data_IF_390321747518
#
_entry.id   IF_390321747518
#
_cell.length_a   1.000
_cell.length_b   1.000
_cell.length_c   1.000
_cell.angle_alpha   90.00
_cell.angle_beta   90.00
_cell.angle_gamma   90.00
#
_symmetry.space_group_name_H-M   'P 1'
#
loop_
_entity.id
_entity.type
_entity.pdbx_description
1 polymer ?
#
# COMPACT_ATOMS: atom_id res chain seq x y z
N UNK A 1 22.23 -14.44 25.40
CA UNK A 1 21.20 -13.30 24.90
C UNK A 1 20.50 -13.25 23.37
N UNK A 2 19.42 -14.01 23.15
CA UNK A 2 18.33 -14.01 21.95
C UNK A 2 18.61 -12.81 21.26
N UNK A 3 19.54 -13.01 19.98
CA UNK A 3 19.23 -11.32 19.33
C UNK A 3 18.13 -11.01 19.16
N UNK A 4 17.37 -9.77 19.45
CA UNK A 4 16.02 -9.54 19.11
C UNK A 4 15.30 -9.21 17.76
N UNK A 5 16.55 -9.39 16.94
CA UNK A 5 16.13 -8.81 15.16
C UNK A 5 16.44 -10.14 14.82
N UNK A 6 16.69 -11.51 15.11
CA UNK A 6 16.76 -12.88 14.96
C UNK A 6 15.35 -13.41 15.41
N UNK A 7 14.78 -12.82 16.78
CA UNK A 7 13.75 -13.59 17.00
C UNK A 7 12.65 -12.94 16.12
N UNK A 8 12.77 -11.49 15.71
CA UNK A 8 11.34 -10.89 15.71
C UNK A 8 11.31 -11.57 13.66
N UNK A 9 12.14 -11.91 13.09
CA UNK A 9 12.47 -12.33 11.57
C UNK A 9 12.02 -14.09 11.18
N UNK A 10 12.64 -14.93 12.62
CA UNK A 10 11.90 -15.32 12.63
C UNK A 10 10.71 -15.96 13.04
N UNK A 11 9.78 -15.34 13.98
CA UNK A 11 8.51 -14.93 14.12
C UNK A 11 8.09 -14.77 13.03
N UNK A 12 8.24 -13.29 12.33
CA UNK A 12 7.24 -12.77 11.23
C UNK A 12 7.48 -14.30 10.11
N UNK A 13 8.72 -14.89 9.90
CA UNK A 13 9.43 -16.05 8.76
C UNK A 13 8.13 -17.30 9.24
N UNK A 14 7.77 -17.41 10.34
CA UNK A 14 7.65 -18.21 11.08
C UNK A 14 5.43 -18.13 10.36
N UNK A 15 4.94 -16.78 10.74
CA UNK A 15 3.33 -16.60 9.95
C UNK A 15 3.60 -16.52 8.63
N UNK A 16 4.01 -16.32 7.98
CA UNK A 16 4.42 -16.53 6.49
C UNK A 16 4.60 -17.72 6.49
N UNK A 17 5.12 -18.34 6.38
CA UNK A 17 5.34 -19.88 6.07
C UNK A 17 4.13 -20.68 6.65
N UNK A 18 3.14 -20.06 7.86
CA UNK A 18 2.41 -20.84 7.93
C UNK A 18 0.80 -20.22 7.01
N UNK A 19 0.87 -19.15 6.83
CA UNK A 19 -0.05 -18.42 6.14
C UNK A 19 0.01 -18.84 4.56
N UNK A 20 1.36 -19.13 4.05
CA UNK A 20 1.54 -18.74 2.52
C UNK A 20 1.63 -19.95 1.77
N UNK A 21 2.51 -20.42 2.78
CA UNK A 21 3.13 -21.62 2.01
C UNK A 21 2.75 -23.28 3.02
N UNK A 22 2.35 -23.53 4.67
CA UNK A 22 1.72 -24.42 4.06
C UNK A 22 -0.48 -24.66 4.04
N UNK A 23 -0.64 -25.80 4.06
CA UNK A 23 -2.29 -25.67 3.27
C UNK A 23 -2.60 -25.57 4.50
N UNK A 24 -4.06 -25.34 4.76
CA UNK A 24 -4.77 -24.31 3.79
C UNK A 24 -3.66 -22.61 2.81
N UNK A 25 -3.35 -22.88 1.90
CA UNK A 25 -2.47 -21.99 1.20
C UNK A 25 -3.20 -20.92 1.33
N UNK A 26 -3.05 -19.45 1.71
CA UNK A 26 -4.08 -18.59 1.88
C UNK A 26 -3.03 -17.42 0.20
N UNK A 27 -4.00 -16.74 -0.04
CA UNK A 27 -3.63 -15.63 -1.21
C UNK A 27 -4.59 -14.62 -1.45
N UNK A 28 -4.59 -14.08 -2.62
CA UNK A 28 -5.42 -13.17 -2.94
C UNK A 28 -6.40 -13.94 -4.19
N UNK A 29 -7.62 -13.85 -4.13
CA UNK A 29 -8.23 -14.20 -5.68
C UNK A 29 -8.23 -13.19 -6.23
N UNK A 30 -8.15 -13.84 -7.73
CA UNK A 30 -7.56 -12.88 -8.96
C UNK A 30 -9.82 -12.12 -9.49
N UNK A 31 -9.50 -11.26 -10.24
CA UNK A 31 -10.41 -10.32 -10.46
C UNK A 31 -10.60 -9.91 -11.86
N UNK A 32 -9.41 -10.87 -12.65
CA UNK A 32 -9.25 -10.84 -13.76
C UNK A 32 -7.92 -9.83 -13.81
N UNK A 33 -7.53 -9.03 -12.97
CA UNK A 33 -5.86 -8.03 -12.84
C UNK A 33 -4.66 -8.80 -12.88
N UNK A 34 -5.10 -10.06 -12.58
CA UNK A 34 -3.39 -11.02 -12.90
C UNK A 34 -3.41 -11.32 -14.41
N UNK A 35 -4.33 -11.02 -15.23
CA UNK A 35 -3.71 -11.00 -16.72
C UNK A 35 -3.26 -9.82 -17.21
N UNK A 36 -3.09 -8.76 -16.04
CA UNK A 36 -2.01 -7.80 -16.90
C UNK A 36 -0.27 -8.34 -16.76
N UNK A 37 -0.06 -9.30 -15.86
CA UNK A 37 1.38 -10.13 -15.56
C UNK A 37 1.34 -11.18 -15.89
N UNK A 38 0.65 -12.21 -15.97
CA UNK A 38 0.79 -13.91 -16.15
C UNK A 38 0.78 -13.93 -17.29
N UNK A 39 0.12 -13.16 -18.50
CA UNK A 39 0.12 -13.22 -19.73
C UNK A 39 1.18 -13.73 -20.52
N UNK A 40 2.47 -12.41 -20.00
CA UNK A 40 4.13 -12.64 -20.43
C UNK A 40 4.54 -13.94 -19.55
N UNK A 41 4.05 -14.70 -18.76
CA UNK A 41 4.56 -16.07 -18.61
C UNK A 41 4.25 -17.53 -18.82
N UNK A 42 3.09 -17.25 -19.54
CA UNK A 42 2.18 -18.18 -20.47
C UNK A 42 1.60 -19.03 -19.15
N UNK A 43 1.14 -18.18 -18.44
CA UNK A 43 0.46 -18.37 -16.94
C UNK A 43 -0.73 -18.71 -17.65
N UNK A 44 -1.56 -19.71 -17.35
CA UNK A 44 -2.92 -20.43 -16.90
C UNK A 44 -3.78 -20.53 -15.58
N UNK A 45 -4.86 -19.87 -15.53
CA UNK A 45 -5.22 -20.43 -14.16
C UNK A 45 -6.36 -21.54 -14.36
N UNK A 46 -6.29 -22.47 -13.29
CA UNK A 46 -7.75 -23.37 -13.30
C UNK A 46 -9.03 -22.71 -13.01
N UNK A 47 -9.55 -21.81 -11.95
CA UNK A 47 -10.13 -21.52 -11.74
C UNK A 47 -10.90 -20.28 -12.41
N UNK A 48 -11.62 -20.04 -13.95
CA UNK A 48 -11.93 -18.66 -14.11
C UNK A 48 -12.68 -17.85 -13.40
N UNK A 49 -11.67 -16.54 -13.16
CA UNK A 49 -12.87 -15.92 -12.52
C UNK A 49 -13.64 -15.93 -11.69
N UNK A 50 -13.78 -16.49 -10.26
CA UNK A 50 -14.48 -16.70 -9.05
C UNK A 50 -13.82 -15.51 -8.07
N UNK A 51 -14.11 -14.24 -7.83
CA UNK A 51 -13.37 -14.11 -6.64
C UNK A 51 -13.59 -14.59 -5.32
N UNK A 52 -14.12 -15.67 -5.21
CA UNK A 52 -14.28 -16.31 -3.90
C UNK A 52 -13.06 -17.07 -3.64
N UNK A 53 -12.31 -17.53 -4.45
CA UNK A 53 -10.76 -18.65 -4.39
C UNK A 53 -10.07 -18.10 -5.55
N UNK A 54 -8.78 -18.09 -4.86
CA UNK A 54 -7.66 -18.60 -5.19
C UNK A 54 -7.49 -19.30 -6.16
N UNK A 55 -6.44 -19.47 -7.56
CA UNK A 55 -5.70 -20.46 -8.14
C UNK A 55 -4.39 -20.74 -7.95
N UNK A 56 -3.82 -22.15 -6.76
CA UNK A 56 -2.80 -22.55 -6.19
C UNK A 56 -1.70 -22.85 -7.19
N UNK A 57 -2.35 -23.23 -8.40
CA UNK A 57 -1.75 -23.85 -9.20
C UNK A 57 -2.19 -23.50 -10.76
N UNK A 58 -1.17 -23.02 -11.40
CA UNK A 58 -1.46 -22.22 -12.69
C UNK A 58 -0.78 -23.34 -13.58
N UNK A 59 -1.78 -23.57 -14.82
CA UNK A 59 -0.66 -24.41 -15.73
C UNK A 59 0.31 -23.56 -16.70
N UNK A 60 1.18 -23.65 -17.35
CA UNK A 60 2.16 -22.55 -17.97
C UNK A 60 1.57 -23.62 -19.75
N UNK A 61 1.42 -22.66 -20.29
CA UNK A 61 0.85 -22.59 -21.58
C UNK A 61 1.23 -21.66 -22.74
N UNK A 62 2.61 -21.95 -23.69
CA UNK A 62 3.12 -21.39 -24.65
C UNK A 62 1.95 -21.12 -25.34
N UNK A 63 0.92 -21.24 -26.04
CA UNK A 63 0.34 -20.76 -27.00
C UNK A 63 -0.50 -19.31 -26.26
N UNK A 64 -0.39 -18.91 -25.27
CA UNK A 64 -1.26 -18.36 -24.07
C UNK A 64 -0.45 -16.94 -24.01
N UNK A 65 1.10 -16.87 -24.48
CA UNK A 65 1.50 -15.87 -24.47
C UNK A 65 0.70 -14.68 -24.81
N UNK A 66 1.09 -13.50 -24.26
CA UNK A 66 0.69 -12.53 -24.42
C UNK A 66 1.56 -11.17 -23.96
N UNK A 67 1.26 -9.70 -24.21
CA UNK A 67 1.65 -8.79 -23.59
C UNK A 67 0.74 -7.71 -23.41
N UNK A 68 0.64 -7.92 -22.26
CA UNK A 68 -1.12 -6.93 -21.87
C UNK A 68 -0.80 -4.74 -22.22
N UNK A 69 0.34 -4.67 -22.19
CA UNK A 69 0.80 -3.32 -22.52
C UNK A 69 1.05 -2.85 -21.22
N UNK A 70 1.15 -3.37 -19.72
CA UNK A 70 1.12 -2.36 -18.57
C UNK A 70 2.99 -3.06 -18.20
N UNK A 71 2.92 -1.70 -17.65
CA UNK A 71 4.36 -1.51 -16.99
C UNK A 71 4.22 -1.75 -15.48
N UNK A 72 4.92 -2.43 -15.13
CA UNK A 72 4.67 -2.87 -13.30
C UNK A 72 5.79 -3.48 -12.81
N UNK A 73 6.80 -3.04 -11.47
CA UNK A 73 7.75 -3.93 -10.31
C UNK A 73 7.17 -5.09 -10.45
N UNK A 74 5.87 -5.45 -10.74
CA UNK A 74 5.50 -7.19 -10.44
C UNK A 74 5.81 -7.71 -11.56
N UNK A 75 6.37 -7.62 -12.54
CA UNK A 75 6.54 -8.05 -13.53
C UNK A 75 7.89 -8.92 -13.53
N UNK A 76 9.10 -8.21 -13.13
CA UNK A 76 10.80 -8.70 -12.88
C UNK A 76 10.11 -9.73 -11.43
N UNK A 77 9.50 -9.31 -10.86
CA UNK A 77 9.07 -10.74 -9.17
C UNK A 77 8.43 -11.76 -9.77
N UNK A 78 7.49 -11.43 -10.57
CA UNK A 78 6.80 -12.66 -10.97
C UNK A 78 8.22 -13.66 -11.77
N UNK A 79 8.37 -13.46 -12.59
CA UNK A 79 10.19 -13.58 -13.12
C UNK A 79 10.49 -14.04 -12.67
N UNK A 80 11.02 -13.99 -11.65
CA UNK A 80 11.97 -14.38 -10.35
C UNK A 80 11.50 -15.58 -9.48
N UNK A 81 10.05 -15.87 -9.66
CA UNK A 81 9.00 -16.47 -8.89
C UNK A 81 8.64 -17.73 -9.96
N UNK A 82 8.56 -17.40 -10.94
CA UNK A 82 8.98 -18.23 -12.27
C UNK A 82 10.21 -19.27 -12.39
N UNK A 83 10.99 -18.69 -12.85
CA UNK A 83 12.57 -19.12 -12.04
C UNK A 83 12.48 -20.13 -10.83
N UNK A 84 12.34 -19.52 -10.06
CA UNK A 84 12.42 -20.55 -8.61
C UNK A 84 11.36 -21.44 -8.83
N UNK A 85 10.17 -21.25 -9.81
CA UNK A 85 9.43 -22.92 -9.75
C UNK A 85 9.93 -23.59 -10.29
N UNK A 86 10.59 -23.52 -11.39
CA UNK A 86 11.52 -24.21 -12.57
C UNK A 86 12.83 -25.01 -11.89
N UNK A 87 12.93 -24.29 -10.47
CA UNK A 87 14.12 -24.95 -10.13
C UNK A 87 13.35 -26.52 -9.45
N UNK A 88 12.13 -25.88 -8.79
CA UNK A 88 11.61 -26.91 -7.67
C UNK A 88 10.63 -27.76 -8.44
N UNK A 89 10.08 -27.22 -9.48
CA UNK A 89 9.16 -28.81 -10.48
C UNK A 89 9.25 -28.35 -11.53
N UNK A 90 8.91 -29.26 -12.70
CA UNK A 90 9.41 -29.85 -13.72
C UNK A 90 7.77 -29.98 -14.91
N UNK A 91 6.91 -30.38 -13.75
CA UNK A 91 5.62 -30.77 -14.27
C UNK A 91 5.06 -30.23 -15.37
N UNK A 92 5.42 -28.88 -15.64
CA UNK A 92 4.86 -27.95 -16.30
C UNK A 92 3.79 -27.37 -15.72
N UNK A 93 3.79 -26.92 -14.56
CA UNK A 93 2.59 -26.07 -13.85
C UNK A 93 3.61 -25.30 -13.11
N UNK A 94 2.93 -23.81 -12.33
CA UNK A 94 3.46 -22.65 -11.27
C UNK A 94 2.67 -22.89 -10.19
N UNK A 95 3.38 -23.07 -9.32
CA UNK A 95 2.82 -22.88 -7.90
C UNK A 95 3.17 -21.77 -7.52
N UNK A 96 1.96 -20.89 -7.12
CA UNK A 96 1.64 -19.70 -6.49
C UNK A 96 2.35 -19.77 -5.36
N UNK A 97 2.59 -20.55 -4.20
CA UNK A 97 3.74 -20.06 -3.19
C UNK A 97 4.81 -19.61 -3.90
N UNK A 98 5.27 -19.96 -5.20
CA UNK A 98 6.69 -18.97 -5.72
C UNK A 98 6.57 -17.91 -5.39
N UNK A 99 5.55 -17.14 -6.02
CA UNK A 99 5.85 -15.66 -6.01
C UNK A 99 5.59 -15.13 -4.30
N UNK A 100 4.64 -15.93 -3.62
CA UNK A 100 4.74 -15.56 -2.01
C UNK A 100 5.93 -15.59 -1.41
N UNK A 101 6.89 -16.57 -1.97
CA UNK A 101 8.66 -16.66 -1.62
C UNK A 101 9.00 -15.65 -2.11
N UNK A 102 9.06 -14.58 -2.99
CA UNK A 102 9.67 -13.88 -3.32
C UNK A 102 9.02 -12.51 -2.41
N UNK A 103 7.73 -12.33 -2.92
CA UNK A 103 7.08 -11.52 -1.51
C UNK A 103 7.65 -11.45 -0.20
N UNK A 104 7.80 -12.21 0.22
CA UNK A 104 7.84 -12.88 1.73
C UNK A 104 9.33 -12.41 2.14
N UNK A 105 10.25 -12.66 1.00
CA UNK A 105 11.24 -12.75 1.38
C UNK A 105 12.01 -11.03 1.18
N UNK A 106 11.27 -9.95 0.43
CA UNK A 106 11.31 -8.82 0.49
C UNK A 106 10.24 -8.73 1.73
N UNK A 107 9.38 -9.10 2.37
CA UNK A 107 8.91 -8.63 3.54
C UNK A 107 9.86 -8.97 5.09
N UNK A 108 10.55 -9.87 5.01
CA UNK A 108 11.02 -10.31 5.77
C UNK A 108 12.87 -9.49 5.71
N UNK A 109 13.09 -9.13 4.73
CA UNK A 109 13.85 -8.12 4.26
C UNK A 109 13.70 -6.81 5.54
N UNK A 110 12.27 -6.67 4.79
CA UNK A 110 11.95 -5.03 5.83
C UNK A 110 12.23 -5.05 7.25
N UNK A 111 11.42 -6.54 7.61
CA UNK A 111 11.78 -6.83 9.05
C UNK A 111 13.29 -6.84 9.56
N UNK A 112 14.20 -6.96 8.81
CA UNK A 112 15.20 -7.59 9.14
C UNK A 112 16.22 -6.03 9.24
N UNK A 113 15.43 -5.21 8.47
CA UNK A 113 16.38 -3.64 8.22
C UNK A 113 15.65 -3.00 9.34
N UNK A 114 14.64 -2.88 9.97
CA UNK A 114 13.70 -2.38 11.17
C UNK A 114 13.70 -2.72 12.16
N UNK A 115 14.17 -3.35 12.99
CA UNK A 115 14.66 -3.70 14.11
C UNK A 115 15.66 -3.36 14.59
N UNK A 116 17.00 -2.89 13.97
CA UNK A 116 17.99 -2.31 14.92
C UNK A 116 17.60 -1.06 14.54
N UNK A 117 16.88 -0.03 13.69
CA UNK A 117 16.21 1.09 14.25
C UNK A 117 16.05 1.09 15.89
N UNK A 118 15.65 0.41 15.94
CA UNK A 118 14.70 0.59 17.47
C UNK A 118 15.69 0.14 18.73
N UNK A 119 17.35 0.19 18.12
CA UNK A 119 18.79 -0.75 18.96
C UNK A 119 18.94 0.63 20.30
N UNK A 120 18.48 1.59 20.42
CA UNK A 120 18.66 3.24 20.97
C UNK A 120 17.61 3.10 21.79
N UNK A 121 16.59 2.67 22.26
CA UNK A 121 15.39 2.97 22.81
C UNK A 121 15.68 1.74 23.97
N UNK A 122 14.50 1.89 24.98
CA UNK A 122 14.29 0.56 26.21
C UNK A 122 14.15 -0.59 25.56
N UNK A 123 14.49 -1.60 26.36
CA UNK A 123 14.49 -3.19 25.70
C UNK A 123 12.95 -3.15 25.58
N UNK A 124 12.34 -2.88 26.96
CA UNK A 124 10.51 -3.49 26.66
C UNK A 124 9.93 -2.46 25.65
N UNK A 125 9.99 -1.62 25.18
CA UNK A 125 9.81 -0.83 24.45
C UNK A 125 10.42 -1.30 22.72
N UNK A 126 11.27 -1.42 22.38
CA UNK A 126 11.69 -2.61 21.50
C UNK A 126 10.94 -3.46 21.20
N UNK A 127 10.43 -3.80 22.13
CA UNK A 127 9.84 -5.55 22.02
C UNK A 127 8.48 -5.28 21.89
N UNK A 128 7.65 -4.05 22.66
CA UNK A 128 6.48 -3.82 22.41
C UNK A 128 6.39 -3.39 21.06
N UNK A 129 7.40 -2.75 20.23
CA UNK A 129 7.37 -1.92 19.19
C UNK A 129 7.51 -2.87 18.32
N UNK A 130 8.25 -4.12 18.18
CA UNK A 130 7.94 -4.85 17.01
C UNK A 130 7.30 -5.63 17.22
N UNK A 131 6.37 -6.13 18.30
CA UNK A 131 5.35 -7.14 18.31
C UNK A 131 4.54 -6.16 17.50
N UNK A 132 4.22 -4.89 18.30
CA UNK A 132 2.94 -4.26 17.58
C UNK A 132 3.39 -4.25 16.11
N UNK A 133 4.52 -4.25 15.56
CA UNK A 133 4.81 -4.07 13.94
C UNK A 133 4.23 -5.97 13.49
N UNK A 134 4.36 -6.64 13.89
CA UNK A 134 4.46 -7.86 13.40
C UNK A 134 2.95 -8.22 13.47
N UNK A 135 2.02 -7.96 14.59
CA UNK A 135 0.43 -7.39 14.80
C UNK A 135 -0.21 -6.86 13.75
N UNK A 136 0.26 -5.80 13.92
CA UNK A 136 -0.05 -4.99 12.46
C UNK A 136 0.55 -5.67 10.70
N UNK A 137 1.22 -5.67 10.62
CA UNK A 137 1.67 -6.28 9.25
C UNK A 137 1.99 -7.52 8.77
N UNK A 138 1.90 -8.49 9.86
CA UNK A 138 2.16 -10.21 9.78
C UNK A 138 0.03 -10.43 9.68
N UNK A 139 -0.69 -9.50 9.82
CA UNK A 139 -1.93 -9.70 9.65
C UNK A 139 -2.47 -10.36 8.19
N UNK A 140 -3.77 -10.84 8.24
CA UNK A 140 -4.04 -11.47 6.93
C UNK A 140 -4.49 -10.35 5.95
N UNK A 141 -4.73 -9.27 5.96
CA UNK A 141 -5.00 -8.61 5.07
C UNK A 141 -3.65 -7.68 4.14
N UNK A 142 -2.74 -8.05 4.82
CA UNK A 142 -1.04 -7.78 4.04
C UNK A 142 -0.39 -9.00 3.66
N UNK A 143 -0.69 -10.06 4.14
CA UNK A 143 0.05 -11.27 3.86
C UNK A 143 -0.66 -11.98 2.77
N UNK A 144 -1.96 -12.07 2.86
CA UNK A 144 -2.94 -12.91 1.32
C UNK A 144 -2.54 -12.34 0.01
N UNK A 145 -2.32 -10.93 0.05
CA UNK A 145 -1.58 -9.92 -1.20
C UNK A 145 -0.05 -10.89 -1.68
N UNK A 146 0.61 -11.52 -0.74
CA UNK A 146 1.57 -11.69 -1.35
C UNK A 146 1.44 -12.94 -2.26
N UNK A 147 1.19 -13.75 -1.92
CA UNK A 147 0.71 -14.95 -3.00
C UNK A 147 -0.56 -14.64 -3.64
N UNK A 148 0.08 -13.76 -4.48
CA UNK A 148 -0.81 -12.62 -5.78
C UNK A 148 -0.14 -12.28 -6.60
N UNK A 149 -0.77 -11.83 -7.62
CA UNK A 149 -0.21 -11.18 -9.19
C UNK A 149 -0.72 -9.45 -9.20
N UNK A 150 -0.87 -9.25 -8.01
CA UNK A 150 -1.49 -8.03 -8.07
C UNK A 150 -0.32 -6.80 -7.93
N UNK A 151 -0.45 -6.12 -8.87
CA UNK A 151 0.45 -4.67 -9.29
C UNK A 151 0.62 -4.10 -7.68
N UNK A 152 -0.17 -4.05 -6.94
CA UNK A 152 -0.30 -2.78 -5.89
C UNK A 152 0.88 -3.62 -5.02
N UNK A 153 1.08 -4.86 -4.68
CA UNK A 153 1.95 -5.70 -3.86
C UNK A 153 3.21 -4.97 -3.79
N UNK A 154 3.85 -5.11 -5.05
CA UNK A 154 5.49 -4.08 -4.71
C UNK A 154 5.40 -3.12 -4.24
N UNK A 155 4.32 -2.05 -5.22
CA UNK A 155 4.31 -1.03 -4.23
C UNK A 155 4.07 -0.75 -2.84
N UNK A 156 3.46 -1.52 -2.11
CA UNK A 156 3.40 -1.75 -0.61
C UNK A 156 4.99 -2.21 -0.39
N UNK A 157 5.63 -3.41 -0.59
CA UNK A 157 6.71 -3.91 0.07
C UNK A 157 7.77 -2.93 -0.40
N UNK A 158 8.00 -1.88 -0.94
CA UNK A 158 9.53 -1.21 -1.40
C UNK A 158 8.41 -0.31 -0.66
N UNK A 159 7.48 0.20 -0.77
CA UNK A 159 7.46 1.61 0.27
C UNK A 159 7.90 1.41 1.92
N UNK A 160 7.46 0.49 2.38
CA UNK A 160 7.92 -0.28 3.72
C UNK A 160 9.07 -0.28 3.58
N UNK A 161 10.25 -0.73 2.45
CA UNK A 161 11.53 -0.35 2.32
C UNK A 161 11.93 0.93 2.23
N UNK A 162 11.33 1.58 1.50
CA UNK A 162 11.81 3.44 1.23
C UNK A 162 12.09 3.73 2.84
N UNK A 163 10.32 3.46 3.59
CA UNK A 163 10.40 4.12 5.08
C UNK A 163 11.72 3.75 5.41
N UNK A 164 11.91 2.53 6.29
CA UNK A 164 12.74 1.62 6.66
C UNK A 164 14.23 2.06 6.66
N UNK A 165 14.34 2.62 5.20
CA UNK A 165 15.64 2.52 4.72
C UNK A 165 15.90 4.39 4.70
N UNK A 166 14.96 5.29 4.64
CA UNK A 166 15.26 6.93 4.60
C UNK A 166 15.21 6.53 6.33
N UNK A 167 14.85 6.30 7.29
CA UNK A 167 15.44 6.32 8.89
C UNK A 167 16.83 5.61 8.84
N UNK A 168 17.13 4.60 8.31
CA UNK A 168 18.69 4.16 8.32
C UNK A 168 19.27 4.97 8.17
N UNK A 169 18.93 5.27 7.29
CA UNK A 169 20.39 6.54 6.75
C UNK A 169 20.15 7.83 7.15
N UNK A 170 19.25 8.28 7.96
CA UNK A 170 19.20 8.97 8.60
C UNK A 170 19.88 8.42 10.38
N UNK A 171 19.40 7.69 10.64
CA UNK A 171 20.48 7.12 12.18
C UNK A 171 21.55 6.26 11.63
N UNK A 172 22.11 5.71 10.60
CA UNK A 172 23.15 4.93 10.82
C UNK A 172 24.42 5.88 9.32
N UNK A 173 23.35 6.35 8.55
CA UNK A 173 24.82 7.42 7.33
C UNK A 173 25.31 6.11 6.39
N UNK A 174 25.25 4.84 6.22
CA UNK A 174 25.53 3.34 5.65
C UNK A 174 25.78 3.66 4.30
N UNK A 175 26.92 3.90 3.35
CA UNK A 175 26.37 3.66 1.77
C UNK A 175 25.32 2.77 0.90
N UNK A 176 25.20 1.23 1.81
CA UNK A 176 24.23 0.31 1.69
C UNK A 176 22.88 0.80 1.74
N UNK A 177 22.51 1.50 2.67
CA UNK A 177 21.52 2.07 2.86
C UNK A 177 20.93 3.14 2.39
N UNK A 178 21.84 4.07 1.99
CA UNK A 178 21.72 5.17 1.16
C UNK A 178 21.64 4.40 -0.63
N UNK A 179 22.22 3.54 -0.99
CA UNK A 179 21.69 2.72 -2.05
C UNK A 179 19.97 2.39 -2.29
N UNK A 180 19.88 2.07 -1.14
CA UNK A 180 18.57 0.82 -1.40
C UNK A 180 17.76 2.39 -1.40
N UNK A 181 18.10 3.25 -0.23
CA UNK A 181 16.85 4.27 -0.61
C UNK A 181 16.49 4.69 -1.91
N UNK A 182 18.12 4.86 -2.64
CA UNK A 182 18.06 5.58 -4.11
C UNK A 182 17.13 4.83 -5.17
N UNK A 183 17.11 3.51 -4.93
CA UNK A 183 16.14 1.83 -5.49
C UNK A 183 15.23 2.05 -5.11
N UNK A 184 14.87 1.66 -4.15
CA UNK A 184 13.73 1.24 -3.65
C UNK A 184 12.36 2.07 -4.13
N UNK A 185 12.25 3.45 -4.07
CA UNK A 185 11.40 4.18 -4.57
C UNK A 185 10.87 3.88 -5.80
N UNK A 186 11.89 3.61 -6.54
CA UNK A 186 11.33 3.80 -8.41
C UNK A 186 10.65 2.45 -8.54
N UNK A 187 11.33 0.94 -7.26
CA UNK A 187 10.42 0.05 -7.21
C UNK A 187 8.78 0.27 -6.94
N UNK A 188 8.32 0.99 -5.86
CA UNK A 188 7.60 1.23 -5.55
C UNK A 188 6.81 2.05 -6.14
N UNK A 189 6.92 3.25 -7.21
CA UNK A 189 6.31 4.12 -8.01
C UNK A 189 6.06 3.41 -9.34
N UNK A 190 6.95 2.53 -9.40
CA UNK A 190 6.94 1.92 -10.80
C UNK A 190 5.63 0.48 -11.29
N UNK A 191 5.33 -0.19 -9.82
CA UNK A 191 4.46 -1.20 -9.53
C UNK A 191 2.96 -0.81 -10.23
N UNK A 192 3.14 0.87 -10.28
CA UNK A 192 1.05 0.53 -10.66
C UNK A 192 0.97 2.47 -10.59
N UNK A 193 0.68 2.66 -11.96
CA UNK A 193 -0.40 4.07 -11.69
C UNK A 193 -0.78 4.54 -11.17
N UNK A 194 -1.58 3.90 -10.01
CA UNK A 194 -2.33 4.68 -9.28
C UNK A 194 -0.93 5.34 -7.99
N UNK A 195 0.00 4.40 -7.85
CA UNK A 195 0.71 4.89 -6.86
C UNK A 195 2.20 5.57 -7.42
N UNK A 196 1.76 6.33 -8.59
CA UNK A 196 2.98 6.93 -9.19
C UNK A 196 2.77 8.45 -8.16
N UNK A 197 2.19 8.55 -7.73
CA UNK A 197 1.75 10.12 -7.03
C UNK A 197 2.76 10.32 -5.78
N UNK A 198 3.10 8.70 -5.25
CA UNK A 198 4.30 8.62 -4.04
C UNK A 198 5.21 9.50 -4.41
N UNK A 199 5.80 9.09 -5.49
CA UNK A 199 7.20 9.76 -6.05
C UNK A 199 6.97 11.47 -5.79
N UNK A 200 6.31 12.33 -5.65
CA UNK A 200 6.20 13.35 -5.81
C UNK A 200 6.87 13.69 -4.21
N UNK A 201 5.86 12.89 -3.21
CA UNK A 201 6.21 13.38 -2.10
C UNK A 201 7.44 12.96 -1.41
N UNK A 202 7.90 11.68 -2.03
CA UNK A 202 9.64 10.79 -1.74
C UNK A 202 10.55 12.14 -2.76
N UNK A 203 10.60 12.41 -3.50
CA UNK A 203 10.85 13.29 -4.37
C UNK A 203 11.52 14.54 -3.30
N UNK A 204 10.12 15.04 -2.82
CA UNK A 204 10.13 16.18 -1.98
C UNK A 204 10.86 15.96 -0.79
N UNK A 205 11.11 15.10 0.00
CA UNK A 205 11.57 13.87 1.38
C UNK A 205 12.89 14.10 1.11
N UNK A 206 13.40 13.53 -0.30
CA UNK A 206 14.84 13.29 -0.72
C UNK A 206 15.46 14.72 -0.74
N UNK A 207 15.03 16.21 -1.74
CA UNK A 207 15.35 17.34 -1.52
C UNK A 207 15.19 17.68 -0.43
N UNK A 208 14.43 17.48 0.54
CA UNK A 208 14.30 18.79 1.72
C UNK A 208 15.31 18.13 3.05
N UNK A 209 15.60 16.68 2.50
CA UNK A 209 16.38 16.26 3.36
C UNK A 209 17.94 15.92 3.05
N UNK A 210 18.24 16.41 2.00
CA UNK A 210 19.84 16.06 0.91
C UNK A 210 20.47 16.23 1.84
N UNK A 211 20.77 17.68 2.80
CA UNK A 211 21.77 18.38 3.29
C UNK A 211 22.37 17.12 4.94
N UNK A 212 21.67 16.77 5.26
CA UNK A 212 21.21 15.86 5.95
C UNK A 212 21.88 13.88 5.68
N UNK A 213 21.59 13.74 5.09
CA UNK A 213 21.37 12.30 4.39
C UNK A 213 22.83 11.78 4.06
N UNK A 214 23.59 11.67 4.66
CA UNK A 214 25.23 10.76 4.30
C UNK A 214 24.96 9.01 4.32
N UNK A 215 25.84 8.69 3.19
CA UNK A 215 26.93 9.20 3.16
C UNK A 215 27.00 10.06 1.80
N UNK A 216 25.78 10.17 0.56
CA UNK A 216 25.94 10.46 -0.83
C UNK A 216 26.14 12.15 -0.86
N UNK A 217 26.41 12.64 -1.80
CA UNK A 217 26.29 13.73 -1.40
C UNK A 217 25.13 14.43 -2.23
N UNK A 218 25.23 16.21 -2.17
CA UNK A 218 23.04 16.17 -1.72
C UNK A 218 23.17 16.29 -3.71
N UNK A 219 23.92 16.78 -4.45
CA UNK A 219 23.52 16.51 -5.96
C UNK A 219 22.96 14.99 -6.50
N UNK A 220 23.51 13.48 -5.93
CA UNK A 220 23.47 12.13 -6.20
C UNK A 220 21.25 12.71 -5.66
N UNK A 221 21.39 12.82 -4.63
CA UNK A 221 19.84 12.70 -3.84
C UNK A 221 18.87 13.99 -5.20
N UNK A 222 19.43 15.00 -5.12
CA UNK A 222 18.62 15.96 -6.30
C UNK A 222 18.60 15.27 -7.47
N UNK A 223 19.27 14.47 -8.40
CA UNK A 223 19.31 13.90 -9.27
C UNK A 223 18.17 12.44 -9.23
N UNK A 224 18.47 11.82 -7.79
CA UNK A 224 17.91 10.39 -7.71
C UNK A 224 15.92 11.00 -7.54
N UNK A 225 15.83 12.41 -6.99
CA UNK A 225 14.73 12.75 -6.59
C UNK A 225 13.83 13.53 -8.31
N UNK A 226 14.70 14.21 -9.12
CA UNK A 226 14.61 14.61 -10.43
C UNK A 226 14.00 13.34 -11.34
N UNK A 227 14.62 11.97 -11.31
CA UNK A 227 14.23 10.83 -11.95
C UNK A 227 13.88 10.09 -11.32
N UNK A 228 12.89 10.30 -9.74
CA UNK A 228 11.58 10.04 -9.40
C UNK A 228 10.77 10.29 -9.71
N UNK A 229 10.56 11.89 -9.89
CA UNK A 229 9.45 12.35 -10.42
C UNK A 229 8.96 11.91 -12.16
N UNK A 230 10.73 11.84 -12.99
CA UNK A 230 9.92 11.62 -14.13
C UNK A 230 9.37 10.52 -14.53
N UNK A 231 10.14 8.94 -13.78
CA UNK A 231 9.35 7.90 -13.32
C UNK A 231 8.44 7.98 -12.86
N UNK A 232 7.94 9.15 -12.37
CA UNK A 232 6.22 9.29 -11.65
C UNK A 232 5.64 9.90 -13.04
N UNK A 233 5.96 10.54 -13.59
CA UNK A 233 4.98 11.12 -15.06
C UNK A 233 5.04 10.35 -15.86
N UNK A 234 6.10 9.53 -16.50
CA UNK A 234 6.24 8.09 -17.31
C UNK A 234 5.22 7.15 -16.78
N UNK A 235 5.03 6.48 -15.64
CA UNK A 235 3.91 6.02 -15.12
C UNK A 235 2.57 6.49 -15.07
N UNK A 236 2.48 7.57 -14.65
CA UNK A 236 0.93 8.09 -15.17
C UNK A 236 0.68 7.98 -16.52
N UNK A 237 1.81 8.35 -17.59
CA UNK A 237 1.28 8.80 -19.17
C UNK A 237 1.74 7.31 -19.52
N UNK A 238 2.34 6.58 -19.62
CA UNK A 238 2.39 5.64 -20.28
C UNK A 238 2.51 3.99 -19.69
N UNK A 239 2.28 3.70 -18.65
CA UNK A 239 2.53 2.67 -18.11
C UNK A 239 1.11 1.68 -18.46
N UNK A 240 0.52 2.23 -18.72
CA UNK A 240 -0.68 1.27 -19.06
C UNK A 240 -1.43 1.72 -20.69
N UNK A 241 -2.26 0.72 -21.04
CA UNK A 241 -2.93 0.96 -22.01
C UNK A 241 -3.98 2.48 -22.37
N UNK A 242 -3.79 3.20 -23.29
CA UNK A 242 -4.44 4.69 -23.50
C UNK A 242 -5.99 4.39 -23.28
N UNK A 243 -6.51 3.11 -23.51
CA UNK A 243 -8.08 3.30 -23.17
C UNK A 243 -8.21 2.51 -22.04
N UNK A 244 -7.74 2.49 -20.90
CA UNK A 244 -7.84 1.70 -19.70
C UNK A 244 -8.18 2.38 -18.48
N UNK A 245 -7.95 3.56 -18.60
CA UNK A 245 -8.79 4.47 -17.70
C UNK A 245 -10.18 5.21 -17.60
N UNK A 246 -10.57 4.86 -18.84
CA UNK A 246 -12.02 4.31 -19.15
C UNK A 246 -12.60 3.65 -18.09
N UNK A 247 -12.39 2.58 -17.86
CA UNK A 247 -12.98 1.77 -16.77
C UNK A 247 -12.80 2.23 -15.19
N UNK A 248 -12.33 2.83 -14.82
CA UNK A 248 -12.25 3.15 -13.56
C UNK A 248 -13.22 3.94 -13.25
N UNK A 249 -13.03 5.38 -14.32
CA UNK A 249 -13.46 6.22 -14.56
C UNK A 249 -15.03 5.92 -14.80
N UNK A 250 -15.41 5.10 -15.70
CA UNK A 250 -16.79 4.88 -15.95
C UNK A 250 -17.48 4.17 -14.79
N UNK A 251 -16.92 3.43 -14.18
CA UNK A 251 -17.33 3.20 -12.25
C UNK A 251 -17.35 3.73 -11.65
N UNK A 252 -16.65 4.87 -11.33
CA UNK A 252 -16.70 5.97 -10.40
C UNK A 252 -17.84 6.97 -10.82
N UNK A 253 -18.43 7.26 -12.56
CA UNK A 253 -19.21 7.72 -13.10
C UNK A 253 -20.48 8.09 -12.53
N UNK A 254 -20.93 6.10 -13.34
CA UNK A 254 -22.10 5.55 -13.41
C UNK A 254 -22.84 5.04 -12.06
N UNK A 255 -21.38 4.47 -11.60
CA UNK A 255 -21.92 3.92 -10.47
C UNK A 255 -21.67 4.74 -8.54
N UNK A 256 -21.29 5.29 -8.56
CA UNK A 256 -20.94 6.60 -7.81
C UNK A 256 -22.22 8.08 -7.38
N UNK A 257 -21.40 8.44 -8.61
CA UNK A 257 -21.55 10.42 -8.84
C UNK A 257 -22.79 10.08 -9.21
N UNK A 258 -22.91 9.51 -10.17
CA UNK A 258 -24.36 9.88 -11.63
C UNK A 258 -25.69 9.25 -10.14
N UNK A 259 -25.84 7.89 -9.70
CA UNK A 259 -27.21 7.51 -9.06
C UNK A 259 -27.10 8.92 -7.52
N UNK A 260 -26.12 9.27 -7.18
CA UNK A 260 -26.32 9.69 -6.05
C UNK A 260 -26.38 11.10 -6.14
N UNK A 261 -26.74 11.91 -7.16
CA UNK A 261 -26.96 13.22 -7.80
C UNK A 261 -28.22 13.39 -7.30
N UNK A 262 -28.48 14.78 -7.20
CA UNK A 262 -30.00 15.12 -7.06
C UNK A 262 -30.46 15.40 -8.36
N UNK A 263 -29.63 15.46 -9.68
CA UNK A 263 -29.74 16.20 -10.67
C UNK A 263 -28.93 15.29 -11.79
N UNK A 264 -29.26 14.31 -12.64
CA UNK A 264 -27.95 13.41 -13.07
C UNK A 264 -27.68 14.05 -14.28
N UNK A 265 -28.97 14.53 -15.10
CA UNK A 265 -28.76 15.43 -16.45
C UNK A 265 -28.13 16.82 -16.02
N UNK A 266 -27.77 17.54 -15.22
CA UNK A 266 -26.99 18.49 -15.00
C UNK A 266 -25.37 17.94 -14.50
N UNK A 267 -25.54 17.24 -13.38
CA UNK A 267 -24.28 16.54 -13.57
C UNK A 267 -23.72 16.05 -14.64
N UNK A 268 -24.12 15.41 -15.57
CA UNK A 268 -23.37 14.74 -16.48
C UNK A 268 -23.15 15.90 -17.59
N UNK A 269 -23.60 16.85 -17.90
CA UNK A 269 -23.40 18.31 -18.40
C UNK A 269 -22.06 18.64 -17.90
N UNK A 270 -22.20 18.89 -16.55
CA UNK A 270 -21.09 19.35 -15.64
C UNK A 270 -19.29 18.68 -15.54
N UNK A 271 -19.78 17.37 -15.60
CA UNK A 271 -18.79 16.61 -16.08
C UNK A 271 -18.22 15.99 -17.85
N UNK A 272 -19.36 17.05 -18.27
CA UNK A 272 -18.79 17.23 -20.31
C UNK A 272 -19.50 15.64 -20.58
N UNK A 273 -20.39 14.79 -20.17
CA UNK A 273 -21.48 13.84 -20.88
C UNK A 273 -22.51 14.63 -21.04
N UNK A 274 -22.45 13.67 -22.44
CA UNK A 274 -24.00 14.41 -23.19
C UNK A 274 -25.30 13.04 -22.55
N UNK A 275 -26.74 13.62 -23.07
CA UNK A 275 -27.44 12.51 -22.73
C UNK A 275 -26.99 10.95 -23.33
N UNK A 276 -26.51 10.72 -24.28
CA UNK A 276 -26.41 9.32 -24.50
C UNK A 276 -25.89 8.58 -23.72
N UNK A 277 -25.09 8.65 -22.81
CA UNK A 277 -24.42 8.52 -21.47
C UNK A 277 -25.68 7.84 -20.73
N UNK A 278 -26.83 8.47 -20.65
CA UNK A 278 -27.41 8.28 -19.54
C UNK A 278 -28.15 7.10 -19.37
N UNK A 279 -28.03 5.85 -20.18
CA UNK A 279 -28.35 4.35 -20.31
C UNK A 279 -27.44 3.57 -19.48
N UNK A 280 -26.18 4.52 -18.93
CA UNK A 280 -25.13 3.75 -18.01
C UNK A 280 -24.97 4.07 -16.64
N UNK A 281 -25.77 4.80 -16.63
CA UNK A 281 -26.10 5.53 -14.71
C UNK A 281 -26.65 3.70 -14.23
N UNK A 282 -25.91 3.44 -12.99
CA UNK A 282 -26.25 2.43 -12.21
C UNK A 282 -25.58 0.97 -12.42
N UNK A 283 -24.92 1.18 -13.63
CA UNK A 283 -23.84 0.16 -14.34
C UNK A 283 -22.54 -0.09 -14.08
N UNK A 284 -21.86 -0.94 -14.13
CA UNK A 284 -20.72 -1.06 -13.54
C UNK A 284 -20.10 -1.51 -15.44
N UNK A 285 -18.62 -0.89 -15.26
CA UNK A 285 -18.11 -0.65 -16.74
C UNK A 285 -17.94 -2.48 -17.05
N UNK A 286 -17.64 -3.54 -16.40
CA UNK A 286 -17.85 -4.67 -16.80
C UNK A 286 -19.11 -5.39 -16.98
N UNK A 287 -20.47 -4.82 -16.45
CA UNK A 287 -21.54 -5.52 -16.62
C UNK A 287 -21.91 -5.69 -18.28
N UNK A 288 -23.07 -6.32 -18.49
CA UNK A 288 -23.31 -6.71 -20.36
C UNK A 288 -24.33 -4.96 -20.29
N UNK A 289 -24.18 -4.72 -21.85
CA UNK A 289 -24.79 -3.16 -21.89
C UNK A 289 -24.35 -2.41 -21.15
N UNK A 290 -23.01 -2.60 -20.60
CA UNK A 290 -22.54 -1.03 -20.10
C UNK A 290 -21.95 -0.20 -21.36
N UNK A 291 -21.93 -0.54 -22.82
CA UNK A 291 -20.54 -0.02 -23.70
C UNK A 291 -19.27 -0.22 -23.60
N UNK A 292 -18.78 -0.80 -22.60
CA UNK A 292 -17.40 -1.04 -22.58
C UNK A 292 -16.74 -1.96 -23.35
N UNK A 293 -17.72 -2.72 -23.87
CA UNK A 293 -16.86 -4.08 -24.70
C UNK A 293 -16.55 -3.26 -26.35
N UNK A 294 -17.46 -2.21 -26.64
CA UNK A 294 -16.97 -1.43 -28.07
C UNK A 294 -15.71 -0.70 -27.21
N UNK A 295 -15.08 -0.75 -28.43
CA UNK A 295 -13.62 0.25 -28.02
C UNK A 295 -14.22 1.87 -28.88
N UNK A 296 -14.93 1.71 -29.40
CA UNK A 296 -15.32 3.22 -30.09
C UNK A 296 -16.01 4.00 -29.11
N UNK A 297 -16.78 3.24 -28.07
CA UNK A 297 -17.66 4.00 -27.14
C UNK A 297 -16.24 4.31 -26.18
N UNK A 298 -15.55 3.30 -25.50
CA UNK A 298 -14.26 3.50 -24.62
C UNK A 298 -13.44 5.30 -24.80
N UNK A 299 -13.41 5.39 -26.15
CA UNK A 299 -12.63 6.15 -27.22
C UNK A 299 -13.48 7.35 -27.09
N UNK A 300 -14.37 7.51 -27.05
CA UNK A 300 -14.96 8.87 -27.27
C UNK A 300 -15.83 9.38 -25.24
N UNK A 301 -15.52 7.86 -24.82
CA UNK A 301 -15.66 8.16 -23.44
C UNK A 301 -14.41 9.35 -22.67
N UNK A 302 -13.45 8.38 -22.93
CA UNK A 302 -12.32 8.97 -22.62
C UNK A 302 -11.82 10.68 -23.12
N UNK A 303 -12.36 10.68 -24.29
CA UNK A 303 -12.76 12.39 -25.12
C UNK A 303 -12.95 13.15 -24.12
N UNK A 304 -14.31 12.48 -23.40
CA UNK A 304 -15.12 13.39 -22.76
C UNK A 304 -14.83 14.01 -21.39
N UNK A 305 -14.07 12.36 -20.46
CA UNK A 305 -13.82 12.65 -19.49
C UNK A 305 -12.62 12.30 -18.94
N UNK A 306 -11.85 12.80 -18.10
CA UNK A 306 -10.63 12.68 -17.50
C UNK A 306 -10.98 12.87 -16.53
N UNK A 307 -9.63 11.92 -15.42
CA UNK A 307 -9.48 12.12 -13.88
C UNK A 307 -8.84 13.82 -14.08
N UNK A 308 -8.45 14.40 -14.88
CA UNK A 308 -8.17 16.19 -14.85
C UNK A 308 -9.20 17.28 -14.61
N UNK A 309 -10.89 16.53 -15.60
CA UNK A 309 -11.58 16.95 -15.51
C UNK A 309 -13.06 16.77 -14.15
N UNK A 310 -12.67 14.71 -14.19
CA UNK A 310 -13.06 14.81 -12.59
C UNK A 310 -12.70 15.70 -11.52
N UNK A 311 -11.83 16.14 -11.51
CA UNK A 311 -10.98 16.47 -10.69
C UNK A 311 -11.58 18.50 -10.43
N UNK A 312 -11.82 18.43 -11.36
CA UNK A 312 -12.33 19.78 -11.41
C UNK A 312 -13.89 19.59 -11.16
N UNK A 313 -14.49 18.85 -11.30
CA UNK A 313 -15.64 18.34 -11.02
C UNK A 313 -16.12 18.18 -9.25
N UNK A 314 -14.94 17.67 -8.97
CA UNK A 314 -14.79 17.48 -7.04
C UNK A 314 -14.51 18.90 -6.78
N UNK A 315 -13.60 19.45 -7.94
CA UNK A 315 -13.37 20.95 -6.64
C UNK A 315 -14.38 22.12 -6.69
N UNK A 316 -15.59 21.84 -7.62
CA UNK A 316 -17.00 22.61 -8.12
C UNK A 316 -17.98 22.09 -6.95
N UNK A 317 -17.64 21.05 -7.13
CA UNK A 317 -18.86 20.29 -6.12
C UNK A 317 -18.38 18.95 -5.23
N UNK A 318 -18.39 19.85 -3.75
CA UNK A 318 -17.30 19.34 -2.61
C UNK A 318 -18.12 18.39 -2.15
N UNK A 319 -19.46 18.94 -2.28
CA UNK A 319 -20.54 18.05 -1.37
C UNK A 319 -20.22 16.43 -2.33
N UNK A 320 -20.57 16.49 -3.64
CA UNK A 320 -20.35 14.98 -4.31
C UNK A 320 -19.15 14.35 -4.00
N UNK A 321 -17.61 14.96 -3.98
CA UNK A 321 -16.24 14.83 -3.14
C UNK A 321 -16.26 13.93 -1.93
N UNK A 322 -17.52 14.96 -1.01
CA UNK A 322 -17.78 14.14 0.19
C UNK A 322 -18.26 12.64 0.34
N UNK A 323 -19.24 13.07 -0.21
CA UNK A 323 -20.29 11.81 -0.19
C UNK A 323 -19.73 10.13 -1.27
N UNK A 324 -19.40 10.38 -2.22
CA UNK A 324 -18.11 9.73 -2.78
C UNK A 324 -16.93 8.96 -2.12
N UNK A 325 -16.12 10.04 -1.51
CA UNK A 325 -15.16 9.79 -0.62
C UNK A 325 -15.65 8.75 1.06
N UNK A 326 -16.67 8.87 1.09
CA UNK A 326 -17.98 8.68 2.66
C UNK A 326 -18.01 7.24 2.22
N UNK A 327 -18.13 6.97 1.45
CA UNK A 327 -19.52 5.76 0.82
C UNK A 327 -18.09 4.78 0.09
N UNK A 328 -17.28 5.04 -0.48
CA UNK A 328 -15.99 4.57 -0.95
C UNK A 328 -14.78 3.93 0.70
N UNK A 329 -15.13 4.84 1.94
CA UNK A 329 -14.83 4.53 2.62
C UNK A 329 -15.46 3.42 3.48
N UNK A 330 -16.96 3.33 3.33
CA UNK A 330 -17.79 2.51 3.85
C UNK A 330 -17.65 1.19 3.53
N UNK A 331 -17.05 0.95 2.44
CA UNK A 331 -16.85 -0.33 1.35
C UNK A 331 -15.31 -1.04 2.07
N UNK A 332 -14.22 0.36 2.04
CA UNK A 332 -12.83 -0.01 2.31
C UNK A 332 -12.74 -0.48 3.42
N UNK A 333 -13.50 -0.17 4.56
CA UNK A 333 -13.62 -0.59 6.14
C UNK A 333 -13.77 -2.07 5.79
N UNK A 334 -14.23 -2.99 5.09
CA UNK A 334 -14.33 -4.03 4.99
C UNK A 334 -12.69 -4.50 4.31
N UNK A 335 -11.66 -5.03 5.43
CA UNK A 335 -10.27 -4.99 4.92
C UNK A 335 -9.91 -6.56 4.04
N UNK A 336 -11.10 -7.44 3.61
CA UNK A 336 -10.76 -8.60 3.14
C UNK A 336 -11.81 -8.11 2.12
N UNK A 337 -11.24 -8.09 0.71
CA UNK A 337 -11.88 -7.98 -0.49
C UNK A 337 -12.10 -9.35 -1.28
N UNK A 338 -11.75 -10.38 -1.20
CA UNK A 338 -11.72 -11.93 -1.68
C UNK A 338 -11.66 -12.84 -0.98
N UNK A 339 -11.79 -14.07 -1.96
CA UNK A 339 -11.74 -15.16 -1.27
C UNK A 339 -10.23 -15.35 -1.01
N UNK A 340 -9.70 -16.23 0.09
CA UNK A 340 -8.36 -16.29 0.05
C UNK A 340 -7.79 -17.98 0.05
N UNK A 341 -9.15 -19.03 0.24
CA UNK A 341 -8.74 -20.58 0.10
C UNK A 341 -8.77 -20.85 -1.63
N UNK A 342 -7.72 -21.74 -2.44
CA UNK A 342 -8.17 -22.12 -3.09
C UNK A 342 -9.40 -23.37 -2.87
N UNK A 343 -9.89 -23.77 -3.58
CA UNK A 343 -11.01 -24.19 -4.00
C UNK A 343 -11.10 -25.85 -3.18
N UNK A 344 -9.94 -26.33 -4.02
CA UNK A 344 -9.21 -27.87 -3.32
C UNK A 344 -9.50 -27.91 -1.96
N UNK A 345 -9.48 -26.58 -1.52
CA UNK A 345 -9.16 -27.07 0.33
C UNK A 345 -10.85 -27.38 0.99
N UNK A 346 -11.43 -27.54 0.22
CA UNK A 346 -13.10 -27.97 0.44
C UNK A 346 -14.06 -26.73 1.43
N UNK A 347 -13.24 -25.56 1.79
CA UNK A 347 -13.92 -24.80 2.35
C UNK A 347 -14.80 -23.55 1.04
N UNK A 348 -15.57 -23.05 1.66
CA UNK A 348 -16.46 -22.02 0.81
C UNK A 348 -15.92 -20.80 0.71
N UNK A 349 -16.77 -19.90 -0.37
CA UNK A 349 -15.85 -18.88 -0.43
C UNK A 349 -15.97 -17.80 0.52
N UNK A 350 -14.29 -18.39 1.23
CA UNK A 350 -14.44 -17.17 2.88
C UNK A 350 -13.04 -16.26 3.05
N UNK A 351 -12.99 -15.48 4.05
CA UNK A 351 -11.94 -15.23 3.95
C UNK A 351 -10.80 -15.67 5.20
N UNK A 352 -10.03 -16.06 4.99
CA UNK A 352 -9.09 -16.58 6.21
C UNK A 352 -9.13 -16.19 7.26
N UNK A 353 -9.38 -16.46 8.42
CA UNK A 353 -8.96 -15.43 10.01
C UNK A 353 -8.03 -16.01 10.75
N UNK A 354 -7.07 -16.46 10.03
CA UNK A 354 -5.77 -17.01 10.99
C UNK A 354 -4.99 -15.06 10.74
N UNK A 355 -4.59 -14.82 11.73
CA UNK A 355 -3.92 -13.69 11.97
C UNK A 355 -4.45 -12.64 11.33
N UNK A 356 -5.88 -12.35 11.39
CA UNK A 356 -6.63 -11.48 10.89
C UNK A 356 -7.30 -10.76 11.80
N UNK A 357 -6.67 -10.30 13.52
CA UNK A 357 -7.18 -10.08 14.32
C UNK A 357 -6.82 -8.12 14.21
N UNK A 358 -6.05 -7.69 13.71
CA UNK A 358 -5.84 -6.20 13.24
C UNK A 358 -6.86 -5.67 12.26
N UNK A 359 -7.19 -6.62 10.86
CA UNK A 359 -8.15 -6.18 10.25
C UNK A 359 -9.73 -6.47 10.55
N UNK A 360 -9.70 -7.47 11.34
CA UNK A 360 -10.91 -7.91 11.69
C UNK A 360 -11.56 -6.46 13.06
N UNK A 361 -10.84 -6.07 13.62
CA UNK A 361 -11.22 -4.43 14.33
C UNK A 361 -10.72 -3.55 13.39
N UNK A 362 -10.39 -3.60 12.68
CA UNK A 362 -10.37 -1.91 11.79
C UNK A 362 -11.71 -2.69 11.30
N UNK A 363 -12.25 -3.45 10.72
CA UNK A 363 -13.40 -3.95 9.67
C UNK A 363 -14.77 -3.88 10.66
N UNK A 364 -14.66 -4.10 11.97
CA UNK A 364 -15.85 -3.68 12.61
C UNK A 364 -16.12 -2.99 13.15
N UNK A 365 -14.68 -1.93 13.24
CA UNK A 365 -15.64 0.03 13.28
C UNK A 365 -15.45 0.30 12.31
N UNK A 366 -15.19 0.09 11.19
CA UNK A 366 -15.24 0.89 9.72
C UNK A 366 -16.27 0.65 8.85
N UNK A 367 -16.08 -0.24 8.63
CA UNK A 367 -17.26 -1.26 7.63
C UNK A 367 -18.38 -0.73 7.85
N UNK A 368 -18.98 0.04 7.05
CA UNK A 368 -20.45 0.93 7.09
C UNK A 368 -20.23 2.08 7.35
N UNK A 369 -19.07 1.95 8.28
CA UNK A 369 -18.68 3.82 9.12
C UNK A 369 -17.83 5.07 8.08
N UNK A 370 -18.21 4.70 6.81
CA UNK A 370 -16.75 5.59 6.39
C UNK A 370 -16.51 7.03 7.25
N UNK A 371 -17.64 7.55 7.49
CA UNK A 371 -17.56 9.21 8.44
C UNK A 371 -16.68 8.88 9.41
N UNK A 372 -16.67 7.44 10.39
CA UNK A 372 -15.73 7.46 11.70
C UNK A 372 -14.56 6.70 11.25
N UNK A 373 -14.37 6.27 9.85
CA UNK A 373 -13.36 6.06 9.13
C UNK A 373 -12.29 7.33 9.51
N UNK A 374 -12.88 7.95 8.39
CA UNK A 374 -12.32 9.29 7.90
C UNK A 374 -11.90 10.45 9.01
N UNK A 375 -12.94 10.61 10.23
CA UNK A 375 -12.36 10.95 11.32
C UNK A 375 -11.59 10.50 12.17
N UNK A 376 -11.25 9.27 11.93
CA UNK A 376 -10.32 8.60 12.96
C UNK A 376 -8.74 8.67 11.84
N UNK A 377 -8.98 8.50 10.66
CA UNK A 377 -7.53 8.85 9.97
C UNK A 377 -7.03 10.48 10.00
N UNK A 378 -8.66 11.24 10.47
CA UNK A 378 -7.84 13.32 10.67
C UNK A 378 -7.37 13.09 11.90
N UNK A 379 -8.26 12.37 12.85
CA UNK A 379 -7.63 12.53 14.32
C UNK A 379 -6.04 11.68 14.49
N UNK A 380 -6.03 10.46 13.73
CA UNK A 380 -4.67 10.15 13.90
C UNK A 380 -3.95 11.09 13.53
N UNK A 381 -3.83 11.46 12.14
CA UNK A 381 -2.65 12.70 11.53
C UNK A 381 -2.51 13.82 12.18
N UNK A 382 -4.21 13.99 12.75
CA UNK A 382 -3.30 15.38 13.66
C UNK A 382 -2.91 15.21 14.86
N UNK A 383 -2.93 14.04 15.55
CA UNK A 383 -1.94 13.63 16.90
C UNK A 383 -0.74 13.08 16.20
N UNK A 384 -0.55 12.60 14.95
CA UNK A 384 0.69 12.51 14.65
C UNK A 384 1.42 14.10 14.32
N UNK A 385 1.03 14.43 14.05
CA UNK A 385 1.57 16.09 13.56
C UNK A 385 1.70 16.95 14.98
N UNK A 386 0.75 16.56 15.93
CA UNK A 386 1.14 17.31 17.04
C UNK A 386 2.39 16.56 17.68
N UNK A 387 2.41 15.58 17.86
CA UNK A 387 3.34 14.28 18.50
C UNK A 387 4.86 14.72 17.92
N UNK A 388 4.64 15.32 16.33
CA UNK A 388 6.04 15.37 15.57
C UNK A 388 6.51 16.96 15.82
N UNK A 389 5.60 17.87 16.30
CA UNK A 389 5.96 19.49 16.71
C UNK A 389 5.96 19.67 18.01
N UNK A 390 5.51 18.58 18.92
CA UNK A 390 6.41 18.57 20.76
C UNK A 390 7.51 17.75 20.56
N UNK A 391 8.14 16.75 19.66
CA UNK A 391 9.24 16.25 19.50
C UNK A 391 10.12 16.89 18.34
N UNK A 392 9.86 17.71 18.12
CA UNK A 392 10.84 18.18 17.10
C UNK A 392 12.36 18.43 17.36
N UNK A 393 12.55 18.97 18.93
CA UNK A 393 13.74 19.39 19.00
C UNK A 393 14.67 18.03 19.61
N UNK A 394 14.07 16.71 19.91
CA UNK A 394 14.53 15.64 19.87
C UNK A 394 14.48 14.83 19.21
N UNK A 395 14.19 14.89 17.80
CA UNK A 395 14.30 14.35 16.90
C UNK A 395 15.27 14.06 15.84
N UNK A 396 15.73 13.13 14.86
CA UNK A 396 16.97 13.51 14.15
C UNK A 396 15.94 14.77 13.06
N UNK A 397 17.64 15.68 12.52
CA UNK A 397 16.96 15.81 11.27
C UNK A 397 16.76 15.37 10.10
N UNK A 398 15.21 15.71 9.70
CA UNK A 398 14.58 15.30 8.24
C UNK A 398 13.36 14.09 9.20
N UNK A 399 13.17 13.76 9.87
CA UNK A 399 12.30 12.56 10.58
C UNK A 399 10.76 14.09 10.35
N UNK A 400 10.96 14.90 11.12
CA UNK A 400 10.06 16.07 10.96
C UNK A 400 9.57 16.19 9.45
N UNK A 401 10.17 16.63 8.81
CA UNK A 401 9.93 16.18 6.80
C UNK A 401 9.12 15.19 7.00
N UNK A 402 9.88 13.61 6.92
CA UNK A 402 9.55 12.35 6.39
C UNK A 402 7.75 12.21 6.87
N UNK A 403 7.67 12.70 8.36
CA UNK A 403 6.63 12.62 8.60
C UNK A 403 5.45 13.34 8.29
N UNK A 404 5.84 14.90 7.65
CA UNK A 404 4.67 15.33 6.82
C UNK A 404 4.78 15.55 5.51
N UNK A 405 5.45 14.27 4.89
CA UNK A 405 5.84 13.48 3.86
C UNK A 405 5.03 12.42 4.13
N UNK A 406 4.89 12.06 4.92
CA UNK A 406 4.25 10.25 5.06
C UNK A 406 2.49 10.64 5.52
N UNK A 407 1.97 12.31 6.09
CA UNK A 407 0.75 12.62 6.01
C UNK A 407 0.10 12.53 4.55
N UNK A 408 1.22 13.66 4.01
CA UNK A 408 0.78 13.89 2.63
C UNK A 408 0.34 12.51 1.24
N UNK A 409 1.12 11.95 1.77
CA UNK A 409 1.20 10.84 1.06
C UNK A 409 -0.07 10.09 1.54
N UNK A 410 0.11 10.05 2.68
CA UNK A 410 -1.60 9.18 3.47
C UNK A 410 -3.07 10.02 2.59
N UNK A 411 -2.91 11.45 2.58
CA UNK A 411 -3.95 11.86 1.85
C UNK A 411 -3.79 11.55 0.42
N UNK A 412 -3.00 11.63 -0.26
CA UNK A 412 -2.98 11.52 -1.59
C UNK A 412 -3.52 10.05 -1.79
N UNK A 413 -2.84 8.92 -0.89
CA UNK A 413 -3.63 7.31 -1.45
C UNK A 413 -5.42 7.45 -0.70
N UNK A 414 -5.58 8.70 0.41
CA UNK A 414 -7.06 8.55 0.30
C UNK A 414 -7.84 8.81 -0.80
N UNK A 415 -7.26 9.75 -1.21
CA UNK A 415 -7.98 10.43 -2.44
C UNK A 415 -8.36 9.71 -3.65
N UNK A 416 -6.92 8.67 -4.07
CA UNK A 416 -6.76 7.75 -5.14
C UNK A 416 -7.65 6.86 -5.07
N UNK A 417 -7.52 6.17 -3.93
CA UNK A 417 -8.75 5.05 -3.75
C UNK A 417 -10.03 5.44 -3.51
N UNK A 418 -10.24 6.35 -3.18
CA UNK A 418 -11.98 6.89 -3.13
C UNK A 418 -12.36 7.14 -4.28
N UNK A 419 -11.81 8.53 -4.58
CA UNK A 419 -12.88 8.76 -5.68
C UNK A 419 -11.95 8.81 -6.88
N UNK A 420 -11.43 7.85 -7.43
CA UNK A 420 -10.98 7.65 -8.79
C UNK A 420 -11.46 6.45 -9.30
N UNK A 421 -12.12 5.27 -8.58
CA UNK A 421 -12.85 4.26 -8.71
C UNK A 421 -13.55 3.82 -7.55
N UNK A 422 -14.47 3.09 -8.39
CA UNK A 422 -15.83 2.40 -7.07
C UNK A 422 -15.81 0.87 -7.01
N UNK A 423 -15.02 0.01 -7.43
CA UNK A 423 -14.75 -1.28 -7.86
C UNK A 423 -13.25 -1.68 -7.07
N UNK A 424 -13.24 -2.81 -6.51
CA UNK A 424 -12.37 -3.39 -5.72
C UNK A 424 -11.96 -2.27 -4.48
N UNK A 425 -12.68 -1.58 -4.04
CA UNK A 425 -12.09 -0.62 -3.27
C UNK A 425 -10.58 -1.06 -1.80
N UNK A 426 -11.24 -2.01 -1.32
CA UNK A 426 -10.07 -2.63 0.07
C UNK A 426 -9.21 -2.99 -0.76
N UNK A 427 -9.28 -3.12 -2.07
CA UNK A 427 -7.40 -3.64 -2.48
C UNK A 427 -6.94 -2.20 -3.56
N UNK A 428 -7.50 -1.41 -4.16
CA UNK A 428 -7.02 -0.34 -4.41
C UNK A 428 -6.85 0.95 -2.75
N UNK A 429 -7.07 0.60 -1.61
CA UNK A 429 -7.02 1.29 -0.35
C UNK A 429 -5.56 0.50 0.64
N UNK A 430 -5.02 -0.89 -0.07
CA UNK A 430 -3.40 -1.65 0.36
C UNK A 430 -2.92 -0.43 0.88
N UNK A 431 -2.53 0.40 0.23
CA UNK A 431 -0.99 1.53 0.55
C UNK A 431 -1.53 2.63 1.17
N UNK A 432 -3.33 2.99 1.24
CA UNK A 432 -4.00 4.04 2.37
C UNK A 432 -3.89 3.35 3.51
N UNK A 433 -4.13 1.95 3.89
CA UNK A 433 -4.13 1.56 4.91
C UNK A 433 -2.53 1.36 5.41
N UNK A 434 -1.32 0.50 4.73
CA UNK A 434 -0.11 0.69 5.02
C UNK A 434 0.26 2.06 6.07
N UNK A 435 0.06 3.15 4.93
CA UNK A 435 0.49 4.48 5.74
C UNK A 435 -0.31 4.91 7.12
N UNK A 436 -1.89 4.60 7.16
CA UNK A 436 -2.24 4.93 8.34
C UNK A 436 -1.48 3.90 9.37
N UNK A 437 -1.18 2.42 9.15
CA UNK A 437 -0.82 1.74 9.87
C UNK A 437 0.34 2.27 10.19
N UNK A 438 1.43 2.78 9.15
CA UNK A 438 2.44 3.93 9.50
C UNK A 438 2.82 4.94 10.49
N UNK A 439 1.75 5.47 10.37
CA UNK A 439 1.67 6.71 11.38
C UNK A 439 0.83 6.81 12.51
N UNK A 440 0.07 5.29 12.74
CA UNK A 440 -0.44 4.72 14.20
C UNK A 440 0.80 4.43 14.57
N UNK A 441 1.92 3.35 14.22
CA UNK A 441 3.09 3.12 14.81
C UNK A 441 3.66 3.85 15.45
N UNK A 442 3.88 5.09 14.23
CA UNK A 442 5.13 6.29 14.82
C UNK A 442 4.25 7.30 15.42
N UNK A 443 3.29 7.05 15.80
CA UNK A 443 2.32 7.81 16.96
C UNK A 443 2.46 7.04 18.44
N UNK A 444 2.37 5.19 18.26
CA UNK A 444 3.32 4.87 19.76
C UNK A 444 4.26 4.38 20.03
N UNK A 445 5.37 5.08 18.92
CA UNK A 445 6.73 5.44 19.31
C UNK A 445 7.15 6.21 19.63
N UNK A 446 6.69 7.48 19.24
CA UNK A 446 6.68 8.96 19.60
C UNK A 446 6.24 9.06 21.17
N UNK A 447 5.11 8.44 21.47
CA UNK A 447 4.08 8.55 22.88
C UNK A 447 5.28 8.26 24.03
N UNK A 448 5.37 6.60 23.35
CA UNK A 448 6.65 5.89 24.35
C UNK A 448 7.77 6.36 25.03
N UNK A 449 8.41 6.96 23.64
CA UNK A 449 9.71 7.48 24.09
C UNK A 449 9.91 8.67 24.61
N UNK A 450 8.58 9.62 24.63
CA UNK A 450 8.44 10.82 25.14
C UNK A 450 8.37 10.37 26.80
N UNK A 451 7.34 9.79 26.82
CA UNK A 451 7.27 9.29 28.65
C UNK A 451 7.74 8.68 29.06
N UNK A 452 9.13 8.00 28.73
CA UNK A 452 10.22 7.25 29.46
C UNK A 452 11.37 8.85 29.89
N UNK A 453 11.03 9.56 28.82
CA UNK A 453 12.21 10.68 28.69
C UNK A 453 11.86 11.18 30.45
N UNK A 454 10.80 11.86 30.18
CA UNK A 454 9.91 12.71 31.76
C UNK A 454 10.40 11.58 32.69
N UNK A 455 9.98 10.49 32.83
CA UNK A 455 10.44 9.49 33.74
C UNK A 455 11.67 9.42 34.49
N UNK A 456 12.99 9.36 33.63
CA UNK A 456 14.17 8.98 34.29
C UNK A 456 14.14 10.99 34.20
N UNK A 457 14.11 12.39 33.33
CA UNK A 457 14.06 13.30 34.57
C UNK A 457 13.53 13.40 35.63
N UNK A 458 12.57 12.91 36.43
CA UNK A 458 11.57 13.11 37.41
C UNK A 458 12.57 12.13 38.28
N UNK A 459 13.04 10.72 37.96
CA UNK A 459 14.15 10.18 38.85
C UNK A 459 15.33 10.78 39.28
N UNK A 460 15.93 11.50 37.89
CA UNK A 460 17.07 11.92 38.66
C UNK A 460 17.38 13.32 39.02
N UNK A 461 16.02 14.10 39.31
CA UNK A 461 15.46 14.83 39.90
C UNK A 461 15.37 14.96 41.44
N UNK A 462 14.73 13.37 41.68
CA UNK A 462 14.10 12.94 43.07
C UNK A 462 15.22 12.43 43.93
N UNK A 463 16.51 12.20 43.13
CA UNK A 463 18.02 12.13 44.06
C UNK A 463 18.53 13.16 44.93
N UNK A 464 18.12 13.41 46.00
CA UNK A 464 18.49 14.51 47.27
C UNK A 464 20.03 14.33 46.94
N UNK A 465 20.83 15.92 46.99
CA UNK A 465 22.02 16.37 46.77
C UNK A 465 22.92 15.93 48.03
N UNK A 466 23.75 14.15 47.94
CA UNK A 466 24.18 13.82 48.99
C UNK A 466 24.99 15.16 49.23
N UNK A 467 24.48 15.35 50.89
CA UNK A 467 25.29 16.61 51.45
C UNK A 467 26.88 16.11 51.80
N UNK A 468 27.62 16.95 50.99
CA UNK A 468 29.12 16.97 51.86
C UNK A 468 29.26 16.87 53.05
N UNK A 469 29.84 16.18 53.50
CA UNK A 469 29.99 15.91 55.26
C UNK A 469 31.36 16.60 54.82
N UNK A 470 31.87 18.14 55.13
CA UNK A 470 33.33 18.01 55.20
C UNK A 470 33.35 17.62 56.95
N UNK A 471 34.47 16.65 56.89
CA UNK A 471 34.92 16.42 58.16
C UNK A 471 35.80 17.71 58.87
N UNK A 472 36.27 17.79 59.91
CA UNK A 472 37.12 18.63 60.88
C UNK A 472 38.56 18.21 60.72
#
# INVERSE_FOLDING_TARGET
MLDSRRVFVLAAGAILFYQLILPPVVGLADNGDFAKVIGRFNLRGRVHKTYGYIDNVYTIRPENHWVSGFVSTEIPLAQLAVWLNRLISKDGNFDLRCIGVVHGALFLFAVWLFVPLLAGVDRGVRWAMCALALFMYCDMMYVNSLNSFYMDEPSYLFLLLTVVEFLRVIQFGRRLDAVLLMICPFLAVASKTQHALLGFWIALLLVATAGVLKPIRRSGWYTTAICLVLTSVLMIWKAQPADYASYPLYNVTFEEILPHSQNAVRTMADLGLDDSYRTCIGKKAFLAGSGMDDRGFRERFIERLSYGKLAVFYAKHPAAAFHTMIDSLSDQGRQHAFGNFDISAGYPPAESKAFALWSDVKSHVFYHHGLAFLLAFLSLVTLFAVLLLVEHKSLPRGVLTAGFCLIGAGFTELGLSTLCDSMDLPRHALLFFALFDMIALACVYLALSSGLRKTKWRTAAAVPARATITAP
#
